data_IF_605499569772
#
_entry.id   IF_605499569772
#
_cell.length_a   1.000
_cell.length_b   1.000
_cell.length_c   1.000
_cell.angle_alpha   90.00
_cell.angle_beta   90.00
_cell.angle_gamma   90.00
#
_symmetry.space_group_name_H-M   'P 1'
#
loop_
_entity.id
_entity.type
_entity.pdbx_description
1 polymer ?
#
# COMPACT_ATOMS: atom_id res chain seq x y z
N UNK A 1 -18.99 -6.59 -6.75
CA UNK A 1 -20.19 -6.36 -5.60
C UNK A 1 -20.24 -6.36 -4.10
N UNK A 2 -19.53 -6.97 -3.61
CA UNK A 2 -19.93 -6.88 -2.26
C UNK A 2 -19.78 -5.58 -1.79
N UNK A 3 -19.31 -4.76 -1.89
CA UNK A 3 -19.54 -2.95 -1.69
C UNK A 3 -20.55 -1.82 -2.31
N UNK A 4 -21.62 -2.93 -3.07
CA UNK A 4 -22.07 -2.01 -3.80
C UNK A 4 -23.86 -2.95 -2.67
N UNK A 5 -23.63 -3.70 -2.45
CA UNK A 5 -24.24 -4.88 -1.60
C UNK A 5 -24.79 -3.66 -0.29
N UNK A 6 -23.71 -3.18 0.59
CA UNK A 6 -23.83 -1.99 1.49
C UNK A 6 -24.54 -0.76 1.07
N UNK A 7 -23.83 0.08 -0.07
CA UNK A 7 -24.78 1.06 -0.83
C UNK A 7 -26.14 0.71 -1.12
N UNK A 8 -26.66 -0.37 -1.29
CA UNK A 8 -28.28 -0.58 -1.56
C UNK A 8 -28.46 -0.70 -0.12
N UNK A 9 -27.77 -1.40 0.85
CA UNK A 9 -28.58 -1.85 2.07
C UNK A 9 -29.06 -0.04 2.82
N UNK A 10 -27.64 0.88 2.41
CA UNK A 10 -27.87 2.30 2.96
C UNK A 10 -29.29 2.75 2.51
N UNK A 11 -29.25 2.72 1.09
CA UNK A 11 -30.34 3.33 0.39
C UNK A 11 -31.52 2.88 0.53
N UNK A 12 -31.52 1.63 1.15
CA UNK A 12 -33.24 0.88 1.20
C UNK A 12 -32.93 1.08 2.07
N UNK A 13 -32.20 1.46 3.60
CA UNK A 13 -33.05 1.79 5.22
C UNK A 13 -33.41 3.38 5.12
N UNK A 14 -32.72 3.79 4.15
CA UNK A 14 -33.83 5.48 3.68
C UNK A 14 -34.77 5.04 3.40
N UNK A 15 -34.80 4.24 2.62
CA UNK A 15 -36.93 4.70 1.63
C UNK A 15 -37.26 4.24 2.65
N UNK A 16 -37.21 2.89 3.61
CA UNK A 16 -38.38 2.16 4.68
C UNK A 16 -38.82 2.95 5.78
N UNK A 17 -38.19 4.62 5.83
CA UNK A 17 -38.70 5.96 6.73
C UNK A 17 -39.70 6.83 6.04
N UNK A 18 -40.39 6.33 4.62
CA UNK A 18 -41.47 7.50 4.03
C UNK A 18 -42.12 6.66 3.14
N UNK A 19 -42.92 5.58 3.91
CA UNK A 19 -44.33 4.99 2.99
C UNK A 19 -44.91 3.78 3.73
N UNK A 20 -45.66 3.89 3.62
CA UNK A 20 -46.75 2.63 4.21
C UNK A 20 -46.12 1.17 2.82
N UNK A 21 -44.76 0.41 2.70
CA UNK A 21 -45.01 -0.89 2.25
C UNK A 21 -45.99 -2.17 2.51
N UNK A 22 -46.93 -2.47 2.11
CA UNK A 22 -47.37 -3.34 2.08
C UNK A 22 -46.69 -5.10 3.18
N UNK A 23 -47.66 -5.31 4.05
CA UNK A 23 -46.54 -6.98 4.49
C UNK A 23 -46.02 -7.58 3.81
N UNK A 24 -46.76 -7.89 2.68
CA UNK A 24 -46.21 -8.97 1.52
C UNK A 24 -45.19 -8.43 0.66
N UNK A 25 -44.94 -7.35 0.09
CA UNK A 25 -43.69 -6.89 -0.17
C UNK A 25 -42.38 -7.19 0.57
N UNK A 26 -42.59 -6.75 1.99
CA UNK A 26 -41.49 -6.51 2.74
C UNK A 26 -41.18 -7.97 3.06
N UNK A 27 -41.73 -9.43 2.86
CA UNK A 27 -41.04 -10.38 2.94
C UNK A 27 -40.37 -11.00 1.73
N UNK A 28 -40.70 -10.92 0.29
CA UNK A 28 -39.60 -11.05 -0.52
C UNK A 28 -38.82 -10.13 -0.79
N UNK A 29 -38.30 -8.79 -0.35
CA UNK A 29 -37.50 -8.24 0.05
C UNK A 29 -36.24 -8.46 1.17
N UNK A 30 -36.80 -9.27 2.36
CA UNK A 30 -35.91 -10.12 3.01
C UNK A 30 -35.46 -10.92 2.60
N UNK A 31 -36.04 -11.84 1.97
CA UNK A 31 -35.83 -13.27 1.19
C UNK A 31 -34.71 -12.61 -0.11
N UNK A 32 -34.69 -11.48 -0.57
CA UNK A 32 -33.92 -11.06 -1.26
C UNK A 32 -33.00 -10.76 -0.99
N UNK A 33 -32.43 -10.03 0.13
CA UNK A 33 -31.47 -9.65 1.01
C UNK A 33 -30.90 -11.00 1.67
N UNK A 34 -31.66 -11.87 2.00
CA UNK A 34 -30.73 -13.28 2.43
C UNK A 34 -30.08 -14.01 1.22
N UNK A 35 -30.75 -14.03 0.53
CA UNK A 35 -30.11 -14.38 -1.03
C UNK A 35 -29.07 -14.09 -1.45
N UNK A 36 -29.06 -12.55 -1.49
CA UNK A 36 -27.89 -11.78 -2.16
C UNK A 36 -26.45 -11.76 -1.02
N UNK A 37 -27.07 -12.26 0.54
CA UNK A 37 -25.97 -11.80 1.34
C UNK A 37 -25.46 -13.31 1.54
N UNK A 38 -26.05 -14.66 0.89
CA UNK A 38 -25.33 -15.69 1.48
C UNK A 38 -24.61 -16.27 0.01
N UNK A 39 -24.73 -15.77 -1.25
CA UNK A 39 -23.87 -15.49 -2.22
C UNK A 39 -22.17 -15.08 -1.70
N UNK A 40 -22.48 -14.06 -1.51
CA UNK A 40 -20.61 -13.17 -1.04
C UNK A 40 -20.13 -13.99 -0.55
N UNK A 41 -20.46 -15.02 0.60
CA UNK A 41 -19.59 -15.64 1.06
C UNK A 41 -18.70 -16.90 0.10
N UNK A 42 -19.23 -17.45 -0.93
CA UNK A 42 -18.77 -18.37 -2.03
C UNK A 42 -17.77 -17.72 -2.47
N UNK A 43 -17.94 -16.85 -3.01
CA UNK A 43 -16.74 -15.97 -3.88
C UNK A 43 -15.56 -15.68 -3.72
N UNK A 44 -15.68 -16.38 -1.98
CA UNK A 44 -13.99 -15.79 -1.15
C UNK A 44 -13.43 -17.16 -1.69
N UNK A 45 -13.87 -18.39 -2.02
CA UNK A 45 -13.62 -19.99 -2.10
C UNK A 45 -12.66 -20.27 -3.05
N UNK A 46 -12.92 -19.23 -3.83
CA UNK A 46 -12.16 -19.50 -5.63
C UNK A 46 -11.04 -18.59 -5.49
N UNK A 47 -10.15 -18.79 -4.78
CA UNK A 47 -8.50 -18.65 -5.37
C UNK A 47 -8.40 -17.05 -4.25
N UNK A 48 -7.45 -18.17 -3.07
CA UNK A 48 -6.49 -16.69 -2.89
C UNK A 48 -7.27 -15.45 -2.23
N UNK A 49 -8.26 -15.25 -1.31
CA UNK A 49 -8.91 -13.95 -0.55
C UNK A 49 -9.02 -14.45 0.82
N UNK A 50 -8.85 -13.32 2.06
CA UNK A 50 -9.02 -13.49 3.26
C UNK A 50 -10.38 -13.67 3.52
N UNK A 51 -10.72 -13.61 4.72
CA UNK A 51 -11.97 -13.97 5.73
C UNK A 51 -12.78 -12.71 5.36
N UNK A 52 -12.03 -11.40 5.61
CA UNK A 52 -13.06 -10.32 5.12
C UNK A 52 -13.03 -9.92 3.37
N UNK A 53 -12.84 -10.57 2.53
CA UNK A 53 -12.69 -10.51 1.09
C UNK A 53 -11.96 -8.96 0.91
N UNK A 54 -11.47 -8.33 1.78
CA UNK A 54 -11.16 -6.53 1.54
C UNK A 54 -9.87 -6.61 0.17
N UNK A 55 -8.87 -7.96 0.66
CA UNK A 55 -7.82 -7.62 -0.27
C UNK A 55 -7.47 -9.27 -1.25
N UNK A 56 -6.56 -9.06 -1.80
CA UNK A 56 -6.41 -10.18 -2.84
C UNK A 56 -5.07 -10.74 -2.18
N UNK A 57 -5.20 -11.64 -1.75
CA UNK A 57 -3.67 -12.49 -1.30
C UNK A 57 -2.76 -12.19 -2.98
N UNK A 58 -1.72 -11.63 -2.24
CA UNK A 58 -0.36 -10.77 -2.96
C UNK A 58 1.00 -11.59 -2.38
N UNK A 59 0.92 -12.47 -1.85
CA UNK A 59 1.90 -13.43 -1.04
C UNK A 59 2.75 -14.49 -2.57
N UNK A 60 3.58 -14.64 -2.99
CA UNK A 60 4.18 -15.15 -3.43
C UNK A 60 3.81 -17.29 -3.58
N UNK A 61 3.73 -17.54 -1.94
CA UNK A 61 3.10 -18.61 -1.78
C UNK A 61 1.65 -18.43 -1.65
N UNK A 62 0.96 -18.94 -0.60
CA UNK A 62 -0.37 -19.08 0.21
C UNK A 62 -0.48 -17.47 1.06
N UNK A 63 -2.19 -17.05 1.50
CA UNK A 63 -2.06 -16.50 2.29
C UNK A 63 -2.94 -17.42 3.34
N UNK A 64 -2.84 -17.12 5.14
CA UNK A 64 -4.30 -17.65 5.60
C UNK A 64 -5.64 -16.74 5.67
N UNK A 65 -6.54 -17.26 6.52
CA UNK A 65 -7.24 -17.12 6.92
C UNK A 65 -7.65 -15.33 6.95
N UNK A 66 -6.62 -14.71 7.95
CA UNK A 66 -6.15 -13.44 7.96
C UNK A 66 -5.53 -12.33 6.63
N UNK A 67 -5.07 -13.18 5.45
CA UNK A 67 -4.19 -12.26 4.99
C UNK A 67 -2.96 -12.39 5.05
N UNK A 68 -2.19 -12.90 6.00
CA UNK A 68 -0.89 -12.76 6.19
C UNK A 68 -0.06 -13.79 5.42
N UNK A 69 1.16 -13.88 4.60
CA UNK A 69 1.75 -14.73 3.79
C UNK A 69 2.14 -15.81 4.67
N UNK A 70 1.59 -16.96 4.75
CA UNK A 70 2.05 -18.76 5.27
C UNK A 70 3.76 -18.73 4.64
N UNK A 71 4.37 -19.13 5.49
CA UNK A 71 5.96 -19.49 5.48
C UNK A 71 7.21 -18.25 5.61
N UNK A 72 7.77 -18.31 4.49
CA UNK A 72 8.68 -16.98 4.88
C UNK A 72 8.32 -15.19 5.35
N UNK A 73 9.06 -14.89 6.32
CA UNK A 73 8.53 -13.72 6.15
C UNK A 73 8.47 -12.85 5.11
N UNK A 74 7.92 -12.23 4.82
CA UNK A 74 7.69 -10.86 3.89
C UNK A 74 7.71 -11.36 2.23
N UNK A 75 7.29 -12.54 2.49
CA UNK A 75 6.91 -13.19 0.45
C UNK A 75 5.80 -12.83 -0.05
N UNK A 76 5.91 -11.11 -0.33
CA UNK A 76 5.34 -11.09 -1.05
C UNK A 76 5.94 -11.38 -2.47
N UNK A 77 4.87 -11.05 -3.55
CA UNK A 77 4.63 -11.26 -4.71
C UNK A 77 5.52 -9.73 -5.15
N UNK A 78 6.19 -9.84 -6.71
CA UNK A 78 7.25 -8.89 -7.15
C UNK A 78 6.41 -7.51 -7.03
N UNK A 79 6.55 -6.40 -6.46
CA UNK A 79 5.68 -5.14 -6.91
C UNK A 79 4.49 -5.12 -5.67
N UNK A 80 4.80 -5.81 -4.52
CA UNK A 80 3.62 -6.36 -3.60
C UNK A 80 4.72 -6.05 -2.14
N UNK A 81 4.13 -5.15 -1.13
CA UNK A 81 4.79 -5.17 -0.17
C UNK A 81 3.77 -4.86 1.26
N UNK A 82 4.54 -4.71 2.48
CA UNK A 82 3.46 -4.61 3.63
C UNK A 82 3.18 -6.22 4.45
N UNK A 83 2.62 -5.97 5.66
CA UNK A 83 2.80 -7.11 6.55
C UNK A 83 1.74 -8.83 6.01
N UNK A 84 0.92 -8.01 5.29
CA UNK A 84 0.02 -8.87 4.44
C UNK A 84 0.14 -8.86 2.62
N UNK A 85 1.01 -7.88 2.41
CA UNK A 85 1.41 -7.66 0.76
C UNK A 85 0.45 -6.94 0.43
N UNK A 86 -0.37 -5.72 1.54
CA UNK A 86 -1.41 -4.98 1.09
C UNK A 86 -1.20 -3.79 0.09
N UNK A 87 -0.10 -3.56 0.01
CA UNK A 87 0.39 -2.03 -0.64
C UNK A 87 0.96 -2.43 -2.06
N UNK A 88 0.71 -1.93 -3.02
CA UNK A 88 1.37 -2.18 -4.05
C UNK A 88 2.35 -0.92 -4.28
N UNK A 89 3.90 -1.21 -4.54
CA UNK A 89 4.62 -0.85 -4.68
C UNK A 89 5.08 0.16 -6.01
N UNK A 90 4.60 1.35 -6.50
CA UNK A 90 4.53 1.82 -7.33
C UNK A 90 6.26 2.71 -7.82
N UNK A 91 6.71 2.63 -7.00
CA UNK A 91 8.56 2.84 -7.14
C UNK A 91 8.81 1.85 -8.32
N UNK A 92 8.55 0.30 -8.51
CA UNK A 92 8.59 -0.18 -9.50
C UNK A 92 8.96 0.71 -10.99
N UNK A 93 7.73 1.40 -11.07
CA UNK A 93 7.44 1.86 -12.68
C UNK A 93 8.05 3.68 -12.79
N UNK A 94 9.02 3.95 -11.40
CA UNK A 94 9.75 4.61 -11.11
C UNK A 94 11.10 4.99 -12.42
N UNK A 95 11.87 5.74 -12.46
CA UNK A 95 13.29 5.98 -12.73
C UNK A 95 14.40 6.16 -11.80
N UNK A 96 15.08 5.69 -11.18
CA UNK A 96 16.09 5.98 -10.49
C UNK A 96 16.97 6.42 -11.25
N UNK A 97 17.70 7.94 -10.98
CA UNK A 97 18.88 8.73 -11.67
C UNK A 97 20.07 8.32 -10.53
N UNK A 98 20.03 8.21 -9.50
CA UNK A 98 21.32 7.61 -8.57
C UNK A 98 21.76 6.17 -8.65
N UNK A 99 22.94 6.57 -9.36
CA UNK A 99 23.72 5.15 -9.48
C UNK A 99 24.29 5.13 -8.01
N UNK A 100 24.42 3.80 -7.52
CA UNK A 100 23.72 2.43 -8.64
C UNK A 100 22.01 1.91 -8.53
N UNK A 101 20.88 2.58 -9.53
CA UNK A 101 20.06 2.66 -8.89
C UNK A 101 19.22 1.50 -9.31
N UNK A 102 19.89 0.07 -9.63
CA UNK A 102 18.98 -0.84 -9.63
C UNK A 102 19.16 -1.51 -8.46
N UNK A 103 19.71 -1.50 -7.44
CA UNK A 103 19.75 -1.93 -5.93
C UNK A 103 18.69 -1.70 -5.23
N UNK A 104 17.88 -0.91 -4.82
CA UNK A 104 16.86 -0.11 -4.46
C UNK A 104 15.57 -0.66 -4.56
N UNK A 105 15.00 -1.49 -5.19
CA UNK A 105 14.09 -1.85 -5.76
C UNK A 105 13.71 -3.60 -5.47
N UNK A 106 14.87 -4.41 -4.76
CA UNK A 106 14.37 -6.00 -4.87
C UNK A 106 14.00 -5.82 -3.11
N UNK A 107 13.18 -6.45 -2.68
CA UNK A 107 12.76 -7.01 -1.37
C UNK A 107 14.48 -8.26 -1.30
N UNK A 108 15.14 -7.90 -1.40
CA UNK A 108 16.43 -8.75 -0.97
C UNK A 108 16.26 -8.68 0.42
N UNK A 109 17.03 -9.89 0.66
CA UNK A 109 17.66 -10.47 1.80
C UNK A 109 18.21 -8.98 2.31
N UNK A 110 18.86 -8.43 3.38
CA UNK A 110 19.48 -7.65 3.94
C UNK A 110 21.19 -8.08 4.12
N UNK A 111 21.10 -9.61 3.53
CA UNK A 111 22.28 -9.68 3.17
C UNK A 111 23.34 -9.49 2.05
N UNK A 112 22.29 -9.14 1.53
CA UNK A 112 23.39 -8.46 -0.14
C UNK A 112 23.10 -6.59 -0.35
N UNK A 113 23.01 -6.58 1.31
CA UNK A 113 23.03 -4.89 1.20
C UNK A 113 24.09 -4.70 1.55
N UNK A 114 24.85 -3.48 0.92
CA UNK A 114 26.16 -2.63 1.34
C UNK A 114 25.45 -1.13 1.20
N UNK A 115 26.40 -0.61 2.04
CA UNK A 115 26.68 0.86 1.95
C UNK A 115 27.09 1.55 0.30
N UNK A 116 26.69 2.69 0.60
CA UNK A 116 27.10 3.28 -0.68
C UNK A 116 28.00 4.93 -0.41
N UNK A 117 29.26 4.57 -0.86
CA UNK A 117 29.99 6.18 -0.43
C UNK A 117 30.00 6.64 -1.19
N UNK A 118 29.51 8.10 -1.03
CA UNK A 118 29.52 9.51 -1.68
C UNK A 118 27.95 9.96 -2.62
N UNK A 119 27.20 8.34 -2.00
CA UNK A 119 25.24 8.76 -2.67
C UNK A 119 25.06 9.92 -1.93
N UNK A 120 24.31 11.23 -2.25
CA UNK A 120 23.87 12.18 -1.44
C UNK A 120 22.26 12.05 -1.54
N UNK A 121 21.62 11.32 -2.63
CA UNK A 121 20.16 11.44 -2.46
C UNK A 121 20.07 10.54 -3.57
N UNK A 122 18.42 9.95 -3.53
CA UNK A 122 17.88 9.14 -4.61
C UNK A 122 17.15 10.02 -4.80
N UNK A 123 16.20 10.14 -6.38
CA UNK A 123 15.40 10.72 -6.97
C UNK A 123 14.70 9.41 -7.81
N UNK A 124 13.46 9.56 -7.53
CA UNK A 124 12.22 8.69 -8.40
C UNK A 124 11.89 9.80 -9.16
N UNK A 125 11.78 9.07 -10.29
CA UNK A 125 11.21 9.88 -11.09
C UNK A 125 9.83 8.82 -11.58
N UNK A 126 8.50 9.19 -12.45
CA UNK A 126 7.83 8.85 -12.74
C UNK A 126 7.02 9.52 -14.25
N UNK A 127 6.87 8.54 -15.41
CA UNK A 127 6.62 9.09 -16.68
C UNK A 127 4.95 9.83 -15.97
N UNK A 128 4.66 9.43 -15.39
CA UNK A 128 2.79 9.75 -15.16
C UNK A 128 2.95 10.05 -13.69
N UNK A 129 1.80 11.05 -13.86
CA UNK A 129 1.57 11.33 -12.33
C UNK A 129 0.90 10.32 -11.37
N UNK A 130 1.83 9.71 -10.01
CA UNK A 130 1.19 8.95 -9.33
C UNK A 130 0.45 9.52 -7.92
N UNK A 131 -0.59 9.09 -6.99
CA UNK A 131 -0.29 9.03 -5.98
C UNK A 131 0.53 8.69 -4.72
N UNK A 132 0.76 9.34 -3.69
CA UNK A 132 2.06 9.11 -2.92
C UNK A 132 1.30 9.31 -1.24
N UNK A 133 1.52 8.41 -0.91
CA UNK A 133 0.85 8.10 0.70
C UNK A 133 2.03 8.07 1.68
N UNK A 134 2.49 7.11 1.24
CA UNK A 134 3.90 6.73 2.26
C UNK A 134 5.09 5.61 1.89
N UNK A 135 6.00 6.09 2.09
CA UNK A 135 6.94 5.23 1.45
C UNK A 135 7.80 4.10 3.02
N UNK A 136 8.03 3.05 2.52
CA UNK A 136 8.94 1.84 3.13
C UNK A 136 10.55 2.30 3.16
N UNK A 137 11.40 2.27 3.93
CA UNK A 137 13.14 2.33 3.46
C UNK A 137 13.66 1.41 4.78
N UNK A 138 14.15 0.73 3.84
CA UNK A 138 15.34 -0.44 4.80
C UNK A 138 16.39 -0.36 5.02
N UNK A 139 17.24 0.22 5.61
CA UNK A 139 18.25 0.41 6.00
C UNK A 139 19.35 -0.99 6.43
N UNK A 140 20.71 -0.85 5.94
CA UNK A 140 22.08 -1.53 6.35
C UNK A 140 22.03 -1.47 8.20
N UNK A 141 22.42 -0.02 8.68
CA UNK A 141 22.47 -0.35 9.86
C UNK A 141 21.72 0.72 10.53
N UNK A 142 21.31 1.06 11.95
CA UNK A 142 20.06 1.76 12.66
C UNK A 142 20.91 3.26 12.84
N UNK A 143 21.73 3.33 12.77
CA UNK A 143 22.48 4.51 13.05
C UNK A 143 22.18 5.79 12.26
N UNK A 144 21.68 5.47 11.26
CA UNK A 144 20.92 6.92 9.84
C UNK A 144 19.89 7.30 9.78
N UNK A 145 19.06 7.11 11.20
CA UNK A 145 16.83 7.49 10.84
C UNK A 145 17.52 9.05 11.54
N UNK A 146 18.63 9.74 11.10
CA UNK A 146 18.92 11.36 11.66
C UNK A 146 18.82 11.84 10.05
N UNK A 147 18.35 13.28 10.11
CA UNK A 147 18.63 14.19 9.30
C UNK A 147 17.87 13.50 7.59
N UNK A 148 16.66 13.15 7.95
CA UNK A 148 15.96 12.78 6.38
C UNK A 148 14.64 13.84 5.96
N UNK A 149 15.50 14.27 4.76
CA UNK A 149 14.59 15.21 4.27
C UNK A 149 13.83 14.84 2.56
N UNK A 150 12.87 14.71 2.68
CA UNK A 150 12.13 14.18 1.71
C UNK A 150 11.19 15.22 0.79
N UNK A 151 11.24 15.45 -0.35
CA UNK A 151 11.05 16.34 -1.34
C UNK A 151 10.49 16.08 -2.84
N UNK A 152 9.01 16.34 -3.10
CA UNK A 152 8.28 15.73 -3.96
C UNK A 152 8.03 16.95 -4.71
N UNK A 153 7.69 16.57 -6.45
CA UNK A 153 7.18 17.26 -6.88
C UNK A 153 5.80 17.03 -8.31
N UNK A 154 5.63 17.64 -8.48
CA UNK A 154 4.31 17.40 -10.07
C UNK A 154 4.52 17.99 -10.65
N UNK A 155 5.18 17.69 -12.08
CA UNK A 155 4.59 18.61 -13.34
C UNK A 155 5.93 20.09 -12.97
N UNK A 156 7.23 19.59 -12.24
CA UNK A 156 7.98 21.19 -11.55
C UNK A 156 7.87 21.59 -10.47
N UNK A 157 6.59 21.78 -10.15
CA UNK A 157 6.19 22.14 -8.93
C UNK A 157 6.17 21.82 -7.93
N UNK A 158 6.53 22.18 -7.10
CA UNK A 158 7.14 21.77 -5.28
C UNK A 158 6.12 21.36 -4.49
N UNK A 159 5.73 19.96 -4.29
CA UNK A 159 4.72 19.71 -3.68
C UNK A 159 4.98 19.46 -1.83
N UNK A 160 4.48 20.35 -0.92
CA UNK A 160 5.11 20.26 0.29
C UNK A 160 4.76 19.06 1.05
N UNK A 161 4.96 18.43 1.66
CA UNK A 161 4.79 17.80 2.97
C UNK A 161 4.06 18.61 4.06
N UNK A 162 3.33 18.62 4.51
CA UNK A 162 2.69 19.56 5.62
C UNK A 162 3.02 18.77 7.02
N UNK A 163 3.16 17.11 7.25
CA UNK A 163 3.49 17.02 8.56
C UNK A 163 4.17 15.27 7.74
N UNK A 164 5.57 15.55 7.95
CA UNK A 164 5.98 13.96 7.87
C UNK A 164 5.55 13.58 9.26
N UNK A 165 5.63 12.37 8.78
CA UNK A 165 5.42 10.97 10.55
C UNK A 165 6.42 10.16 10.06
N UNK A 166 7.30 10.15 10.71
CA UNK A 166 8.24 8.90 10.54
C UNK A 166 7.63 7.53 11.69
N UNK A 167 7.90 6.48 11.38
CA UNK A 167 7.57 5.14 12.01
C UNK A 167 8.38 4.10 12.28
N UNK A 168 9.23 3.93 13.26
CA UNK A 168 10.07 2.83 13.05
C UNK A 168 9.18 1.62 13.39
N UNK A 169 9.30 0.93 12.08
CA UNK A 169 8.87 -0.62 11.93
C UNK A 169 9.51 -2.04 12.73
N UNK A 170 10.41 -1.67 12.59
CA UNK A 170 12.12 -2.63 13.46
C UNK A 170 13.33 -1.82 13.17
N UNK A 171 14.52 -2.47 13.45
CA UNK A 171 15.82 -2.09 13.71
C UNK A 171 16.32 -1.53 12.33
N UNK A 172 15.54 -1.97 11.33
CA UNK A 172 16.22 -1.95 9.95
C UNK A 172 15.53 -1.26 8.80
N UNK A 173 13.61 -0.81 9.53
CA UNK A 173 12.52 -0.15 8.60
C UNK A 173 12.18 0.74 9.29
N UNK A 174 12.10 2.11 8.51
CA UNK A 174 11.27 2.56 9.03
C UNK A 174 9.83 2.90 7.76
N UNK A 175 9.25 3.64 8.50
CA UNK A 175 7.88 4.00 7.30
C UNK A 175 7.97 5.69 7.48
N UNK A 176 7.74 6.63 6.11
CA UNK A 176 7.78 7.81 6.30
C UNK A 176 6.45 7.81 5.68
N UNK A 177 5.41 8.54 6.64
CA UNK A 177 4.30 8.78 5.67
C UNK A 177 4.19 10.48 5.34
N UNK A 178 3.44 10.44 4.68
CA UNK A 178 3.00 11.74 3.58
C UNK A 178 1.85 12.30 3.56
N UNK A 179 1.41 12.59 4.04
CA UNK A 179 -0.43 13.35 3.78
C UNK A 179 -0.25 14.15 2.59
N UNK A 180 -0.56 14.42 1.15
CA UNK A 180 -0.43 15.42 0.13
C UNK A 180 -1.74 14.73 -0.43
N UNK A 181 -2.32 16.18 -0.62
CA UNK A 181 -3.94 15.81 -1.37
C UNK A 181 -3.74 15.64 -3.04
N UNK A 182 -2.03 15.22 -3.64
CA UNK A 182 -1.67 15.44 -4.55
C UNK A 182 -1.04 14.58 -5.53
N UNK A 183 -0.96 14.32 -6.63
CA UNK A 183 -0.33 13.11 -7.62
C UNK A 183 1.13 14.05 -7.28
N UNK A 184 1.91 13.07 -7.54
CA UNK A 184 3.51 13.57 -7.83
C UNK A 184 3.83 12.71 -9.12
N UNK A 185 5.05 13.52 -9.25
CA UNK A 185 5.89 12.84 -10.87
C UNK A 185 7.71 12.53 -10.57
N UNK A 186 8.12 13.36 -8.76
CA UNK A 186 8.89 12.89 -8.38
C UNK A 186 9.23 13.03 -7.18
N UNK A 187 9.73 11.76 -6.47
CA UNK A 187 10.10 11.77 -5.39
C UNK A 187 12.00 11.91 -5.07
N UNK A 188 12.30 12.74 -4.45
CA UNK A 188 13.66 12.90 -3.72
C UNK A 188 13.33 12.77 -2.44
N UNK A 189 14.77 11.49 -1.72
CA UNK A 189 15.01 11.22 -0.98
C UNK A 189 16.40 12.02 -0.26
N UNK A 190 16.58 12.79 0.46
CA UNK A 190 18.26 13.15 1.10
C UNK A 190 17.81 13.01 2.11
N UNK A 191 19.50 12.94 2.76
CA UNK A 191 20.02 12.78 3.97
C UNK A 191 20.98 11.45 4.29
N UNK A 192 21.27 11.55 5.15
CA UNK A 192 22.52 10.72 5.83
C UNK A 192 22.10 9.01 5.43
N UNK A 193 20.70 8.72 5.65
CA UNK A 193 20.04 7.35 5.31
C UNK A 193 20.21 6.78 4.24
N UNK A 194 20.27 8.07 2.99
CA UNK A 194 20.82 7.32 1.61
C UNK A 194 21.90 6.75 1.43
N UNK A 195 23.28 6.73 2.38
CA UNK A 195 24.31 6.16 2.23
C UNK A 195 24.13 4.37 2.41
N UNK A 196 22.89 4.43 3.48
CA UNK A 196 22.71 3.19 4.08
C UNK A 196 21.20 2.56 3.59
N UNK A 197 20.72 3.02 2.51
CA UNK A 197 19.49 2.61 2.06
C UNK A 197 19.66 1.21 1.27
N UNK A 198 19.20 0.49 1.78
CA UNK A 198 19.51 -0.93 1.01
C UNK A 198 17.32 -0.92 0.11
N UNK A 199 16.93 -0.61 0.11
CA UNK A 199 15.50 -0.80 -0.37
C UNK A 199 14.08 0.17 0.16
N UNK A 200 14.08 0.90 -1.20
CA UNK A 200 13.00 1.78 -1.07
C UNK A 200 11.49 1.41 -1.99
N UNK A 201 10.55 1.68 -1.20
CA UNK A 201 9.29 0.81 -1.17
C UNK A 201 8.54 2.10 -1.65
N UNK A 202 7.83 2.44 -2.84
CA UNK A 202 6.87 3.22 -2.23
C UNK A 202 4.84 2.89 -2.52
N UNK A 203 3.84 3.37 -1.66
CA UNK A 203 2.64 3.05 -1.68
C UNK A 203 2.14 4.17 -2.30
N UNK A 204 1.15 4.01 -3.11
CA UNK A 204 0.42 4.70 -4.25
C UNK A 204 -1.16 4.97 -3.55
N UNK A 205 -1.56 4.08 -2.63
CA UNK A 205 -2.63 4.62 -2.08
C UNK A 205 -3.25 3.25 -2.40
#
# INVERSE_FOLDING_TARGET
MCGMVREILEFLCTVTCFGFISQSTMFLWILFIYLVSVNCQEFCKIGKRTTSCKYACRCVNQCDANGNCIGTPNSCSEGWFGQACQYRDVGLNATIESLPAARFRSNLPSTDCSSFSGLQYINLTWSKSVPFTWMRIRVFNQTSFKNISLSMTNSAINVSCNKIQIFEVDNQTLDIQCDIPVNITSLRLDGDIVQETCTVLVNGG
#
